data_IF_521114644286
#
_entry.id   IF_521114644286
#
_cell.length_a   1.000
_cell.length_b   1.000
_cell.length_c   1.000
_cell.angle_alpha   90.00
_cell.angle_beta   90.00
_cell.angle_gamma   90.00
#
_symmetry.space_group_name_H-M   'P 1'
#
loop_
_entity.id
_entity.type
_entity.pdbx_description
1 polymer ?
#
# COMPACT_ATOMS: atom_id res chain seq x y z
N UNK A 1 -16.70 -7.08 -26.70
CA UNK A 1 -16.38 -6.98 -26.03
C UNK A 1 -15.73 -6.12 -25.52
N UNK A 2 -15.39 -5.94 -25.35
CA UNK A 2 -14.99 -5.28 -25.34
C UNK A 2 -14.33 -4.78 -24.64
N UNK A 3 -14.03 -4.45 -24.53
CA UNK A 3 -13.41 -3.92 -23.84
C UNK A 3 -12.52 -3.56 -23.69
N UNK A 4 -12.61 -2.75 -23.52
CA UNK A 4 -11.91 -1.55 -22.77
C UNK A 4 -11.07 -0.86 -22.68
N UNK A 5 -11.30 -1.33 -22.17
CA UNK A 5 -11.00 -0.47 -22.00
C UNK A 5 -10.09 -0.17 -21.41
N UNK A 6 -9.70 0.31 -20.79
CA UNK A 6 -9.27 0.78 -20.05
C UNK A 6 -8.43 1.48 -20.39
N UNK A 7 -8.49 1.59 -20.12
CA UNK A 7 -7.99 2.55 -19.70
C UNK A 7 -7.09 3.34 -19.46
N UNK A 8 -6.85 3.26 -19.11
CA UNK A 8 -6.41 3.73 -19.05
C UNK A 8 -5.99 4.98 -18.42
N UNK A 9 -5.86 5.13 -18.57
CA UNK A 9 -5.89 6.20 -17.30
C UNK A 9 -4.98 6.83 -17.43
N UNK A 10 -5.19 8.27 -17.87
CA UNK A 10 -3.89 8.43 -17.49
C UNK A 10 -3.48 9.25 -16.55
N UNK A 11 -2.56 9.49 -16.84
CA UNK A 11 -2.36 9.73 -16.13
C UNK A 11 -2.21 10.63 -15.52
N UNK A 12 -1.87 11.12 -15.75
CA UNK A 12 -1.46 11.48 -15.59
C UNK A 12 -0.90 12.37 -15.39
N UNK A 13 -0.63 12.64 -15.49
CA UNK A 13 -0.15 13.43 -14.93
C UNK A 13 0.40 14.32 -14.77
N UNK A 14 0.72 14.64 -14.59
CA UNK A 14 1.03 15.65 -14.74
C UNK A 14 1.66 16.04 -13.97
N UNK A 15 1.50 16.36 -13.58
CA UNK A 15 2.61 17.20 -13.19
C UNK A 15 3.08 17.36 -13.07
N UNK A 16 3.20 18.42 -12.70
CA UNK A 16 3.52 18.86 -12.65
C UNK A 16 3.76 19.75 -12.43
N UNK A 17 4.24 19.96 -12.39
CA UNK A 17 4.32 20.41 -11.64
C UNK A 17 4.90 21.28 -11.35
N UNK A 18 5.39 20.98 -11.07
CA UNK A 18 5.36 22.02 -10.69
C UNK A 18 6.08 22.53 -10.02
N UNK A 19 6.61 22.77 -9.79
CA UNK A 19 6.75 23.20 -8.69
C UNK A 19 8.02 23.66 -8.45
N UNK A 20 7.97 23.83 -8.30
CA UNK A 20 9.01 24.21 -8.02
C UNK A 20 8.55 24.64 -7.33
N UNK A 21 8.77 24.62 -6.75
CA UNK A 21 9.06 25.27 -5.42
C UNK A 21 10.63 24.90 -4.53
N UNK A 22 10.85 24.35 -3.58
CA UNK A 22 11.74 24.14 -2.86
C UNK A 22 12.75 23.52 -4.02
N UNK A 23 13.96 23.88 -3.65
CA UNK A 23 14.54 23.23 -5.07
C UNK A 23 15.55 22.81 -4.48
N UNK A 24 15.71 22.68 -2.99
CA UNK A 24 16.52 22.02 -2.70
C UNK A 24 15.96 20.05 -2.62
N UNK A 25 16.75 19.25 -2.96
CA UNK A 25 16.71 17.65 -3.14
C UNK A 25 16.35 17.24 -1.58
N UNK A 26 15.32 16.45 -1.67
CA UNK A 26 15.19 15.35 -0.09
C UNK A 26 16.78 15.32 0.64
N UNK A 27 17.12 15.60 1.72
CA UNK A 27 17.83 14.43 2.13
C UNK A 27 17.34 12.66 2.25
N UNK A 28 18.42 12.11 2.26
CA UNK A 28 17.95 10.39 2.09
C UNK A 28 17.26 9.80 3.71
N UNK A 29 17.54 10.49 4.38
CA UNK A 29 16.47 10.96 6.02
C UNK A 29 15.19 10.46 5.14
N UNK A 30 15.12 11.99 4.79
CA UNK A 30 13.57 12.86 4.54
C UNK A 30 13.04 11.29 3.13
N UNK A 31 13.67 10.86 2.16
CA UNK A 31 13.13 10.04 1.12
C UNK A 31 12.72 9.12 2.10
N UNK A 32 13.60 8.18 2.93
CA UNK A 32 13.68 7.10 3.55
C UNK A 32 12.04 7.19 4.27
N UNK A 33 11.58 7.99 5.13
CA UNK A 33 10.66 8.55 5.63
C UNK A 33 9.15 8.53 4.91
N UNK A 34 9.52 9.32 3.95
CA UNK A 34 8.54 9.22 3.16
C UNK A 34 8.10 8.12 2.25
N UNK A 35 9.12 6.67 1.60
CA UNK A 35 9.10 5.77 1.42
C UNK A 35 8.51 4.95 2.52
N UNK A 36 8.82 5.15 3.66
CA UNK A 36 8.06 4.28 4.61
C UNK A 36 6.71 4.40 5.40
N UNK A 37 6.99 5.93 5.02
CA UNK A 37 5.19 6.24 5.30
C UNK A 37 3.95 5.31 4.15
N UNK A 38 4.72 6.08 2.97
CA UNK A 38 3.75 5.03 1.26
C UNK A 38 3.36 3.54 1.46
N UNK A 39 4.46 2.60 1.73
CA UNK A 39 4.37 1.33 2.39
C UNK A 39 3.79 0.94 3.46
N UNK A 40 3.63 2.15 4.54
CA UNK A 40 2.80 1.46 5.53
C UNK A 40 1.38 1.80 5.40
N UNK A 41 1.23 2.47 4.30
CA UNK A 41 -0.39 2.78 3.69
C UNK A 41 -0.54 2.00 2.42
N UNK A 42 -0.23 1.27 1.95
CA UNK A 42 -0.32 0.84 0.98
C UNK A 42 -0.23 -0.58 1.59
N UNK A 43 0.71 -0.95 1.98
CA UNK A 43 0.36 -2.44 2.91
C UNK A 43 -1.02 -2.38 4.20
N UNK A 44 -1.54 -1.52 4.43
CA UNK A 44 -2.78 -1.20 5.30
C UNK A 44 -3.78 -1.12 4.21
N UNK A 45 -3.86 -1.20 2.97
CA UNK A 45 -4.77 -0.77 2.11
C UNK A 45 -5.28 -2.64 1.69
N UNK A 46 -3.91 -2.99 1.41
CA UNK A 46 -4.09 -4.35 1.07
C UNK A 46 -4.53 -5.15 2.04
N UNK A 47 -3.88 -4.80 3.27
CA UNK A 47 -4.42 -5.91 4.55
C UNK A 47 -6.03 -6.32 4.60
N UNK A 48 -6.41 -4.62 4.61
CA UNK A 48 -7.70 -4.25 4.53
C UNK A 48 -8.68 -5.41 3.56
N UNK A 49 -8.35 -5.18 2.67
CA UNK A 49 -9.01 -5.98 1.22
C UNK A 49 -8.26 -7.25 1.39
N UNK A 50 -7.65 -7.83 2.20
CA UNK A 50 -6.72 -9.53 2.25
C UNK A 50 -8.35 -9.91 3.23
N UNK A 51 -8.93 -8.98 4.24
CA UNK A 51 -9.47 -9.19 5.35
C UNK A 51 -11.04 -9.33 4.61
N UNK A 52 -11.37 -8.21 3.79
CA UNK A 52 -12.58 -8.45 3.18
C UNK A 52 -13.03 -9.47 2.77
N UNK A 53 -11.51 -9.82 1.48
CA UNK A 53 -12.49 -11.05 0.71
C UNK A 53 -12.10 -12.89 1.97
N UNK A 54 -11.59 -12.59 2.83
CA UNK A 54 -11.82 -13.45 3.80
C UNK A 54 -12.81 -13.86 3.99
N UNK A 55 -13.80 -12.92 4.34
CA UNK A 55 -15.37 -12.31 5.10
C UNK A 55 -15.66 -13.06 4.00
N UNK A 56 -16.18 -12.64 2.45
CA UNK A 56 -16.40 -13.24 1.45
C UNK A 56 -16.39 -14.82 1.15
N UNK A 57 -15.04 -15.09 1.37
CA UNK A 57 -14.94 -16.61 0.89
C UNK A 57 -15.00 -17.26 2.04
N UNK A 58 -15.30 -17.03 3.41
CA UNK A 58 -16.37 -17.66 4.50
C UNK A 58 -17.89 -17.74 3.82
N UNK A 59 -18.06 -16.89 3.34
CA UNK A 59 -19.79 -16.88 2.95
C UNK A 59 -19.46 -17.73 1.91
N UNK A 60 -18.93 -18.01 0.90
CA UNK A 60 -19.19 -19.01 -0.16
C UNK A 60 -18.73 -20.35 0.28
N UNK A 61 -18.05 -20.66 1.65
CA UNK A 61 -17.60 -22.23 2.11
C UNK A 61 -16.11 -21.95 1.52
N UNK A 62 -15.19 -21.40 1.62
CA UNK A 62 -13.71 -21.14 1.59
C UNK A 62 -13.12 -20.77 2.36
N UNK A 63 -13.69 -21.58 3.75
CA UNK A 63 -13.04 -21.66 5.07
C UNK A 63 -11.71 -21.71 4.97
N UNK A 64 -10.91 -22.74 4.52
CA UNK A 64 -9.53 -22.61 4.22
C UNK A 64 -8.63 -21.53 3.69
N UNK A 65 -9.59 -20.99 2.50
CA UNK A 65 -8.84 -20.10 1.79
C UNK A 65 -9.08 -18.85 2.57
N UNK A 66 -10.27 -18.88 3.53
CA UNK A 66 -10.55 -17.25 4.40
C UNK A 66 -9.28 -17.04 5.39
N UNK A 67 -8.79 -18.31 6.08
CA UNK A 67 -8.06 -18.27 7.26
C UNK A 67 -6.41 -17.75 6.40
N UNK A 68 -6.37 -18.44 4.98
CA UNK A 68 -4.55 -18.44 4.79
C UNK A 68 -4.94 -16.82 4.39
N UNK A 69 -6.12 -15.99 3.94
CA UNK A 69 -5.85 -14.87 3.78
C UNK A 69 -6.05 -13.75 4.64
N UNK A 70 -6.61 -14.28 6.17
CA UNK A 70 -6.29 -13.53 7.17
C UNK A 70 -5.01 -13.46 7.85
N UNK A 71 -4.55 -14.82 7.46
CA UNK A 71 -3.15 -15.02 8.13
C UNK A 71 -1.97 -14.05 7.48
N UNK A 72 -2.40 -13.94 6.42
CA UNK A 72 -1.55 -12.72 5.01
C UNK A 72 -1.93 -11.60 5.73
N UNK A 73 -3.47 -11.14 6.19
CA UNK A 73 -3.24 -9.90 6.44
C UNK A 73 -2.73 -9.51 7.74
N UNK A 74 -2.35 -10.47 8.63
CA UNK A 74 -1.61 -10.31 9.74
C UNK A 74 0.10 -9.96 9.82
N UNK A 75 0.12 -10.93 8.54
CA UNK A 75 1.60 -10.97 7.87
C UNK A 75 1.92 -9.80 7.82
N UNK A 76 0.92 -8.83 7.06
CA UNK A 76 0.87 -7.54 6.30
C UNK A 76 1.37 -6.38 7.05
N UNK A 77 0.35 -6.57 8.55
CA UNK A 77 0.36 -5.53 9.79
C UNK A 77 1.42 -6.02 10.08
N UNK A 78 2.18 -7.10 10.08
CA UNK A 78 3.31 -7.01 11.25
C UNK A 78 4.62 -6.40 9.91
N UNK A 79 4.47 -6.25 8.85
CA UNK A 79 5.12 -6.08 8.08
C UNK A 79 5.10 -4.16 8.45
N UNK A 80 4.10 -3.65 8.69
CA UNK A 80 4.47 -2.41 8.81
C UNK A 80 4.54 -1.86 9.99
N UNK A 81 4.09 -2.94 11.24
CA UNK A 81 4.52 -2.56 12.30
C UNK A 81 6.00 -2.30 12.24
N UNK A 82 6.99 -3.09 11.80
CA UNK A 82 8.52 -2.90 11.39
C UNK A 82 8.34 -1.51 10.56
N UNK A 83 8.00 -1.18 9.55
CA UNK A 83 7.96 -0.03 9.45
C UNK A 83 8.14 1.29 9.71
N UNK A 84 6.84 1.17 10.80
CA UNK A 84 6.84 2.11 11.90
C UNK A 84 7.75 2.50 12.56
N UNK A 85 8.25 1.07 13.24
CA UNK A 85 9.65 0.79 14.04
C UNK A 85 10.71 1.80 13.41
N UNK A 86 11.09 1.00 12.21
CA UNK A 86 12.02 1.67 11.08
C UNK A 86 12.34 3.49 10.97
N UNK A 87 10.82 3.74 10.72
CA UNK A 87 10.53 5.37 11.02
C UNK A 87 10.93 6.19 11.87
N UNK A 88 11.01 5.33 13.40
CA UNK A 88 11.39 6.14 14.41
C UNK A 88 12.63 5.70 14.62
N UNK A 89 13.44 5.25 13.85
CA UNK A 89 14.88 5.32 14.29
C UNK A 89 15.93 6.06 12.66
N UNK A 90 14.75 6.50 11.90
CA UNK A 90 16.00 7.05 10.98
C UNK A 90 16.32 8.28 11.77
N UNK A 91 17.89 8.69 10.93
CA UNK A 91 18.46 9.83 11.79
C UNK A 91 18.72 10.90 10.76
#
# INVERSE_FOLDING_TARGET
MTHHSEHDHPHGHDHHHGHTRSDAPLSFSDKLVKLLDHWIQHNDHHAGDYRKWARESRKHGQAAVAELLDSAAELTDTISARFREAGGRVQ
#
